data_IF_763695991725
#
_entry.id   IF_763695991725
#
_cell.length_a   1.000
_cell.length_b   1.000
_cell.length_c   1.000
_cell.angle_alpha   90.00
_cell.angle_beta   90.00
_cell.angle_gamma   90.00
#
_symmetry.space_group_name_H-M   'P 1'
#
loop_
_entity.id
_entity.type
_entity.pdbx_description
1 polymer ?
#
# COMPACT_ATOMS: atom_id res chain seq x y z
N UNK A 1 32.46 -11.56 -12.09
CA UNK A 1 31.57 -10.72 -12.44
C UNK A 1 31.27 -10.09 -11.11
N UNK A 2 31.27 -8.47 -11.14
CA UNK A 2 31.39 -7.54 -10.01
C UNK A 2 29.85 -7.62 -9.65
N UNK A 3 29.66 -8.07 -8.27
CA UNK A 3 28.63 -7.59 -7.77
C UNK A 3 28.30 -5.98 -7.47
N UNK A 4 27.34 -5.57 -8.23
CA UNK A 4 27.01 -4.51 -7.58
C UNK A 4 26.70 -4.16 -6.36
N UNK A 5 26.84 -3.48 -6.26
CA UNK A 5 26.59 -2.27 -4.79
C UNK A 5 25.06 -2.51 -4.47
N UNK A 6 24.60 -3.59 -3.29
CA UNK A 6 23.27 -4.00 -2.64
C UNK A 6 23.38 -1.88 -2.36
N UNK A 7 22.32 -0.85 -3.13
CA UNK A 7 22.43 0.07 -2.53
C UNK A 7 21.11 0.15 -1.72
N UNK A 8 21.64 0.77 -0.61
CA UNK A 8 20.97 0.86 0.77
C UNK A 8 19.63 1.62 0.28
N UNK A 9 18.50 1.25 -0.49
CA UNK A 9 17.22 2.29 -0.30
C UNK A 9 16.98 2.10 0.80
N UNK A 10 16.43 3.57 1.29
CA UNK A 10 15.49 3.42 2.14
C UNK A 10 13.88 2.80 2.52
N UNK A 11 13.97 2.16 3.50
CA UNK A 11 12.74 0.89 3.53
C UNK A 11 11.53 1.44 3.19
N UNK A 12 11.05 1.43 2.24
CA UNK A 12 9.54 2.12 2.00
C UNK A 12 8.31 1.36 2.45
N UNK A 13 7.57 1.88 2.92
CA UNK A 13 6.44 1.70 3.56
C UNK A 13 5.23 2.18 3.24
N UNK A 14 4.17 0.94 2.86
CA UNK A 14 2.40 1.84 2.62
C UNK A 14 1.68 1.50 4.26
N UNK A 15 0.98 2.89 4.20
CA UNK A 15 0.66 3.04 5.38
C UNK A 15 -1.49 3.13 5.27
N UNK A 16 -2.02 2.32 5.35
CA UNK A 16 -3.52 2.27 5.22
C UNK A 16 -3.89 2.42 6.73
N UNK A 17 -5.48 3.91 6.92
CA UNK A 17 -6.14 3.71 8.15
C UNK A 17 -7.11 4.24 7.33
N UNK A 18 -8.11 3.70 8.15
CA UNK A 18 -9.28 3.59 8.41
C UNK A 18 -9.63 4.25 9.62
N UNK A 19 -10.95 5.03 9.39
CA UNK A 19 -11.57 5.98 10.12
C UNK A 19 -12.94 5.68 10.52
N UNK A 20 -13.61 4.32 10.04
CA UNK A 20 -14.65 3.62 9.75
C UNK A 20 -14.33 2.68 11.33
N UNK A 21 -14.79 2.94 11.93
CA UNK A 21 -14.56 2.33 13.17
C UNK A 21 -15.92 1.61 13.94
N UNK A 22 -16.23 0.08 14.18
CA UNK A 22 -17.35 -0.46 14.65
C UNK A 22 -17.53 -0.92 16.33
N UNK A 23 -16.05 -0.05 16.80
CA UNK A 23 -15.77 -0.44 18.43
C UNK A 23 -14.26 -1.25 18.40
N UNK A 24 -14.32 -2.16 16.95
CA UNK A 24 -12.95 -3.21 17.51
C UNK A 24 -11.91 -2.35 16.88
N UNK A 25 -10.64 -2.47 17.78
CA UNK A 25 -9.22 -2.48 16.92
C UNK A 25 -8.43 -3.00 16.41
N UNK A 26 -8.92 -3.31 15.24
CA UNK A 26 -7.49 -4.32 14.00
C UNK A 26 -6.20 -3.43 13.57
N UNK A 27 -5.45 -3.91 13.84
CA UNK A 27 -4.04 -3.97 13.02
C UNK A 27 -3.84 -5.25 12.03
N UNK A 28 -3.29 -5.07 11.12
CA UNK A 28 -2.13 -6.00 10.39
C UNK A 28 -1.28 -5.42 9.83
N UNK A 29 -0.23 -6.23 9.44
CA UNK A 29 0.97 -5.37 9.21
C UNK A 29 1.62 -6.74 8.68
N UNK A 30 2.20 -6.15 7.60
CA UNK A 30 3.22 -6.95 6.63
C UNK A 30 4.68 -7.04 6.11
N UNK A 31 5.29 -7.19 5.42
CA UNK A 31 6.59 -7.27 5.20
C UNK A 31 6.91 -5.47 4.57
N UNK A 32 6.02 -4.72 3.98
CA UNK A 32 6.10 -3.46 3.66
C UNK A 32 4.91 -2.82 3.60
N UNK A 33 3.93 -3.46 4.50
CA UNK A 33 2.96 -2.51 4.31
C UNK A 33 1.87 -2.56 6.30
N UNK A 34 1.31 -1.69 6.49
CA UNK A 34 0.53 -1.66 8.13
C UNK A 34 -0.49 -0.83 7.35
N UNK A 35 -1.74 -1.64 8.23
CA UNK A 35 -3.04 -1.69 7.64
C UNK A 35 -4.00 -1.17 9.34
N UNK A 36 -4.43 -0.12 9.88
CA UNK A 36 -4.95 0.46 11.17
C UNK A 36 -6.40 0.40 10.94
N UNK A 37 -6.83 0.12 11.46
CA UNK A 37 -8.43 0.41 12.07
C UNK A 37 -9.47 0.00 10.85
N UNK A 38 -10.68 0.44 10.72
CA UNK A 38 -11.97 -0.09 9.90
C UNK A 38 -12.39 -0.42 10.53
N UNK A 39 -13.97 -0.94 9.97
CA UNK A 39 -15.44 -2.25 10.82
C UNK A 39 -14.29 -3.51 10.06
N UNK A 40 -15.04 -4.55 10.23
CA UNK A 40 -14.48 -5.72 9.58
C UNK A 40 -14.67 -5.83 8.41
N UNK A 41 -15.76 -5.19 7.24
CA UNK A 41 -15.53 -5.59 5.70
C UNK A 41 -14.39 -4.48 5.36
N UNK A 42 -14.13 -3.05 5.84
CA UNK A 42 -13.25 -2.02 5.55
C UNK A 42 -11.91 -2.62 5.69
N UNK A 43 -11.70 -3.24 6.69
CA UNK A 43 -10.39 -3.64 7.08
C UNK A 43 -10.06 -4.87 6.61
N UNK A 44 -10.62 -5.81 6.01
CA UNK A 44 -10.86 -6.64 5.20
C UNK A 44 -10.17 -6.51 3.66
N UNK A 45 -11.08 -5.33 3.12
CA UNK A 45 -11.20 -4.97 1.66
C UNK A 45 -9.84 -4.09 1.66
N UNK A 46 -9.15 -3.42 2.80
CA UNK A 46 -7.71 -2.62 2.67
C UNK A 46 -6.81 -4.12 2.84
N UNK A 47 -6.82 -5.01 3.58
CA UNK A 47 -6.11 -6.11 3.59
C UNK A 47 -5.78 -6.63 2.43
N UNK A 48 -6.44 -7.04 1.59
CA UNK A 48 -6.91 -7.84 0.19
C UNK A 48 -6.25 -7.14 -0.47
N UNK A 49 -6.60 -5.45 -0.47
CA UNK A 49 -6.02 -4.88 -1.70
C UNK A 49 -4.55 -4.78 -1.22
N UNK A 50 -3.80 -4.70 -0.33
CA UNK A 50 -2.85 -4.36 -0.01
C UNK A 50 -1.71 -5.91 -0.52
N UNK A 51 -2.14 -7.03 -0.28
CA UNK A 51 -2.31 -8.23 -0.49
C UNK A 51 -1.69 -8.34 -2.17
N UNK A 52 -2.73 -7.72 -2.73
CA UNK A 52 -2.82 -7.68 -3.88
C UNK A 52 -1.36 -6.61 -5.29
N UNK A 53 -1.54 -5.44 -4.07
CA UNK A 53 -0.09 -4.49 -4.38
C UNK A 53 0.76 -5.76 -4.21
N UNK A 54 1.48 -6.42 -3.50
CA UNK A 54 2.85 -7.18 -2.90
C UNK A 54 2.85 -8.16 -4.19
N UNK A 55 1.19 -8.36 -4.29
CA UNK A 55 1.94 -9.91 -5.49
C UNK A 55 1.81 -9.18 -6.60
N UNK A 56 1.32 -7.92 -7.12
CA UNK A 56 1.86 -7.19 -8.24
C UNK A 56 3.31 -6.85 -8.33
N UNK A 57 3.61 -6.16 -7.35
CA UNK A 57 5.08 -5.94 -7.18
C UNK A 57 5.88 -7.47 -7.34
N UNK A 58 5.74 -8.44 -7.18
CA UNK A 58 6.60 -9.67 -6.47
C UNK A 58 6.62 -9.92 -8.14
N UNK A 59 5.19 -9.33 -9.08
CA UNK A 59 5.31 -10.74 -10.29
C UNK A 59 6.29 -9.47 -11.42
N UNK A 60 6.58 -8.18 -11.02
CA UNK A 60 7.24 -7.66 -11.95
C UNK A 60 8.51 -8.17 -11.09
N UNK A 61 9.27 -8.52 -10.22
CA UNK A 61 10.23 -8.70 -9.80
C UNK A 61 10.88 -7.66 -9.08
N UNK A 62 9.96 -6.30 -8.72
CA UNK A 62 10.31 -4.85 -7.73
C UNK A 62 10.14 -5.47 -6.34
N UNK A 63 10.65 -4.70 -5.95
CA UNK A 63 10.24 -4.49 -3.86
C UNK A 63 9.82 -3.24 -3.80
N UNK A 64 8.67 -2.79 -2.90
CA UNK A 64 8.50 -1.20 -2.67
C UNK A 64 9.21 -0.44 -3.08
N UNK A 65 10.34 -0.67 -2.34
CA UNK A 65 11.52 0.54 -2.27
C UNK A 65 12.58 0.68 -3.74
N UNK A 66 11.77 -0.20 -4.54
CA UNK A 66 12.23 -0.28 -6.53
C UNK A 66 11.20 0.78 -7.02
N UNK A 67 10.23 0.81 -6.34
CA UNK A 67 8.88 1.39 -7.23
C UNK A 67 8.86 2.78 -6.96
N UNK A 68 9.19 3.49 -8.46
CA UNK A 68 8.32 5.03 -8.40
C UNK A 68 7.27 4.88 -8.09
N UNK A 69 6.83 6.55 -7.75
CA UNK A 69 5.85 7.14 -7.00
C UNK A 69 4.89 6.45 -8.20
N UNK A 70 5.04 6.73 -9.47
CA UNK A 70 3.99 6.51 -10.76
C UNK A 70 4.09 5.05 -10.84
N UNK A 71 4.94 4.18 -11.02
CA UNK A 71 4.81 2.47 -10.95
C UNK A 71 4.04 2.36 -9.79
N UNK A 72 3.75 2.57 -9.02
CA UNK A 72 2.93 2.24 -7.20
C UNK A 72 1.64 3.11 -7.36
N UNK A 73 1.34 4.17 -8.24
CA UNK A 73 0.08 4.94 -8.54
C UNK A 73 -0.77 3.73 -9.74
N UNK A 74 0.20 3.43 -10.58
CA UNK A 74 -0.44 2.52 -11.71
C UNK A 74 -0.79 1.34 -10.95
N UNK A 75 0.19 0.56 -9.62
CA UNK A 75 -0.53 -0.72 -9.70
C UNK A 75 -1.19 -0.04 -8.32
N UNK A 76 -1.81 0.84 -7.90
CA UNK A 76 -2.28 1.01 -6.73
C UNK A 76 -4.19 1.21 -7.54
N UNK A 77 -3.81 2.22 -8.21
CA UNK A 77 -5.11 2.14 -9.49
C UNK A 77 -5.65 1.26 -10.00
N UNK A 78 -4.94 0.01 -10.90
CA UNK A 78 -5.32 -1.39 -10.62
C UNK A 78 -6.01 -2.59 -9.55
N UNK A 79 -5.59 -1.75 -8.64
CA UNK A 79 -6.24 -2.90 -7.56
C UNK A 79 -7.29 -2.35 -6.89
N UNK A 80 -7.73 -1.00 -7.18
CA UNK A 80 -9.37 0.01 -6.74
C UNK A 80 -8.45 1.19 -6.14
N UNK A 81 -7.30 1.36 -5.98
CA UNK A 81 -7.39 2.37 -4.82
C UNK A 81 -7.30 3.86 -5.72
N UNK A 82 -8.35 4.33 -5.20
CA UNK A 82 -8.44 6.03 -6.00
C UNK A 82 -7.82 7.02 -5.56
N UNK A 83 -6.90 7.70 -6.48
CA UNK A 83 -6.20 9.06 -5.48
C UNK A 83 -7.16 10.29 -5.36
N UNK A 84 -7.12 10.13 -4.01
CA UNK A 84 -7.96 11.62 -3.31
C UNK A 84 -7.08 13.04 -3.59
N UNK A 85 -7.58 13.54 -4.61
CA UNK A 85 -7.17 14.80 -4.91
C UNK A 85 -7.85 15.87 -4.48
N UNK A 86 -7.01 16.33 -3.45
CA UNK A 86 -7.38 17.16 -2.72
C UNK A 86 -8.28 18.86 -3.07
N UNK A 87 -8.10 18.81 -4.59
CA UNK A 87 -8.51 20.05 -5.26
C UNK A 87 -10.36 20.11 -4.95
N UNK A 88 -10.86 19.67 -4.59
CA UNK A 88 -12.84 19.58 -4.57
C UNK A 88 -12.80 20.01 -3.28
N UNK A 89 -12.22 20.42 -2.15
CA UNK A 89 -12.96 21.05 -0.96
C UNK A 89 -12.92 22.16 -1.22
N UNK A 90 -13.62 23.07 -1.71
CA UNK A 90 -14.35 24.36 -1.69
C UNK A 90 -15.98 24.23 -2.22
N UNK A 91 -16.59 24.23 -1.35
CA UNK A 91 -17.94 24.69 -1.34
C UNK A 91 -18.90 25.22 0.06
#
# INVERSE_FOLDING_TARGET
MSRLPQNNLPKAMMLGMAFDSDGHKRITKGENFALVGGSDETHSSMTEKAIKINEKLARRGKRLEECTVEEFDDIATSVGLERMHPEQTES
#
